data_IF_456192160298
#
_entry.id   IF_456192160298
#
_cell.length_a   1.000
_cell.length_b   1.000
_cell.length_c   1.000
_cell.angle_alpha   90.00
_cell.angle_beta   90.00
_cell.angle_gamma   90.00
#
_symmetry.space_group_name_H-M   'P 1'
#
loop_
_entity.id
_entity.type
_entity.pdbx_description
1 polymer ?
#
# COMPACT_ATOMS: atom_id res chain seq x y z
N UNK A 1 22.23 37.10 20.41
CA UNK A 1 22.36 35.11 19.06
C UNK A 1 20.96 34.59 19.65
N UNK A 2 20.90 34.27 20.76
CA UNK A 2 19.69 33.27 21.58
C UNK A 2 18.43 33.73 20.48
N UNK A 3 17.77 34.97 20.52
CA UNK A 3 16.57 34.85 19.82
C UNK A 3 16.50 35.29 18.47
N UNK A 4 17.67 35.24 17.77
CA UNK A 4 17.96 35.32 16.40
C UNK A 4 18.15 33.96 16.13
N UNK A 5 18.40 33.07 16.62
CA UNK A 5 18.24 31.77 16.14
C UNK A 5 17.23 31.32 16.49
N UNK A 6 16.28 31.66 17.64
CA UNK A 6 14.91 31.16 17.71
C UNK A 6 14.19 31.51 16.48
N UNK A 7 14.10 32.75 16.01
CA UNK A 7 13.46 33.03 14.46
C UNK A 7 14.02 32.58 13.32
N UNK A 8 15.59 32.10 13.37
CA UNK A 8 15.44 31.37 12.02
C UNK A 8 14.92 30.00 11.64
N UNK A 9 15.06 29.19 13.24
CA UNK A 9 14.42 27.94 13.40
C UNK A 9 13.08 28.15 13.48
N UNK A 10 12.26 29.19 13.76
CA UNK A 10 11.06 29.41 13.53
C UNK A 10 10.60 29.78 11.94
N UNK A 11 11.44 30.27 11.67
CA UNK A 11 11.00 30.57 9.96
C UNK A 11 11.66 29.14 9.17
N UNK A 12 12.34 28.48 8.96
CA UNK A 12 12.95 27.33 8.92
C UNK A 12 11.46 25.78 9.02
N UNK A 13 10.84 26.00 10.02
CA UNK A 13 9.63 25.32 10.54
C UNK A 13 8.60 25.26 9.28
N UNK A 14 8.39 26.91 9.67
CA UNK A 14 7.28 27.66 8.70
C UNK A 14 7.54 27.45 7.26
N UNK A 15 8.56 27.56 6.62
CA UNK A 15 9.11 26.66 5.64
C UNK A 15 9.00 25.58 4.94
N UNK A 16 9.59 24.52 5.94
CA UNK A 16 8.91 23.19 5.58
C UNK A 16 7.60 22.56 5.84
N UNK A 17 6.94 23.38 6.77
CA UNK A 17 5.23 23.21 6.81
C UNK A 17 4.79 24.03 5.40
N UNK A 18 5.00 24.96 4.78
CA UNK A 18 4.73 24.99 3.44
C UNK A 18 5.09 24.58 2.60
N UNK A 19 6.01 24.16 2.15
CA UNK A 19 6.41 22.44 1.21
C UNK A 19 5.81 21.60 1.22
N UNK A 20 5.28 21.12 3.06
CA UNK A 20 5.05 20.15 2.77
C UNK A 20 3.34 20.20 2.34
N UNK A 21 2.34 21.63 2.52
CA UNK A 21 1.16 21.69 2.33
C UNK A 21 1.34 21.77 0.62
N UNK A 22 1.94 22.41 -0.03
CA UNK A 22 2.74 22.39 -1.37
C UNK A 22 2.39 21.42 -1.82
N UNK A 23 3.45 19.97 -1.32
CA UNK A 23 3.23 18.80 -1.90
C UNK A 23 2.26 18.01 -1.71
N UNK A 24 1.18 18.10 -0.55
CA UNK A 24 0.33 17.53 -0.41
C UNK A 24 -0.75 17.71 -1.21
N UNK A 25 -0.94 19.09 -1.86
CA UNK A 25 -2.41 19.35 -2.49
C UNK A 25 -1.96 20.46 -3.69
N UNK A 26 -1.03 20.69 -3.96
CA UNK A 26 -0.64 21.61 -5.11
C UNK A 26 0.26 21.09 -5.64
N UNK A 27 1.08 20.03 -5.99
CA UNK A 27 2.15 19.24 -6.81
C UNK A 27 0.82 17.96 -7.20
N UNK A 28 0.90 18.13 -8.94
CA UNK A 28 0.62 16.70 -9.68
C UNK A 28 0.87 15.47 -9.13
N UNK A 29 -0.24 14.76 -9.17
CA UNK A 29 -0.07 13.19 -8.62
C UNK A 29 0.86 12.67 -9.83
N UNK A 30 1.37 11.65 -10.07
CA UNK A 30 1.80 10.58 -11.33
C UNK A 30 0.83 10.81 -11.82
N UNK A 31 1.25 10.37 -13.05
CA UNK A 31 -0.29 10.22 -14.70
C UNK A 31 -0.04 8.48 -14.06
N UNK A 32 -1.62 8.65 -14.13
CA UNK A 32 -2.18 7.25 -13.79
C UNK A 32 -1.81 6.33 -14.87
N UNK A 33 -0.82 5.57 -15.03
CA UNK A 33 -0.21 4.04 -15.31
C UNK A 33 -1.08 2.37 -15.48
N UNK A 34 -1.99 3.05 -14.59
CA UNK A 34 -3.25 1.34 -14.72
C UNK A 34 -3.39 1.12 -15.64
N UNK A 35 -3.58 -0.68 -16.02
CA UNK A 35 -4.31 -0.83 -17.08
C UNK A 35 -5.62 -0.78 -17.04
N UNK A 36 -5.94 -0.09 -17.88
CA UNK A 36 -7.53 0.20 -17.87
C UNK A 36 -8.67 -1.08 -17.44
N UNK A 37 -8.07 -2.25 -17.97
CA UNK A 37 -8.93 -3.69 -17.83
C UNK A 37 -9.32 -3.49 -16.24
N UNK A 38 -8.47 -3.19 -15.17
CA UNK A 38 -8.46 -3.49 -13.67
C UNK A 38 -9.55 -3.29 -13.26
N UNK A 39 -10.22 -1.92 -13.90
CA UNK A 39 -11.81 -1.04 -13.92
C UNK A 39 -13.02 -1.63 -14.58
N UNK A 40 -12.54 -2.40 -15.51
CA UNK A 40 -13.91 -2.58 -15.99
C UNK A 40 -14.79 -3.79 -15.70
N UNK A 41 -14.11 -4.85 -14.41
CA UNK A 41 -15.05 -5.61 -13.79
C UNK A 41 -14.73 -5.23 -11.99
N UNK A 42 -16.10 -5.77 -11.21
CA UNK A 42 -16.02 -5.88 -9.78
C UNK A 42 -15.32 -7.14 -9.54
N UNK A 43 -13.86 -6.67 -8.95
CA UNK A 43 -12.78 -7.61 -8.05
C UNK A 43 -14.16 -8.42 -6.72
N UNK A 44 -14.58 -7.35 -6.44
CA UNK A 44 -15.75 -8.55 -5.20
C UNK A 44 -15.97 -9.94 -5.71
N UNK A 45 -15.96 -10.33 -7.28
CA UNK A 45 -16.47 -11.36 -7.95
C UNK A 45 -15.48 -12.62 -8.00
N UNK A 46 -14.06 -12.17 -7.63
CA UNK A 46 -12.74 -13.13 -7.34
C UNK A 46 -12.85 -13.63 -6.19
N UNK A 47 -12.56 -15.29 -6.11
CA UNK A 47 -11.92 -16.02 -5.40
C UNK A 47 -10.01 -15.75 -4.90
N UNK A 48 -9.92 -14.93 -3.92
CA UNK A 48 -8.82 -14.82 -3.37
C UNK A 48 -8.40 -16.17 -2.40
N UNK A 49 -9.21 -16.81 -2.69
CA UNK A 49 -8.09 -18.32 -2.20
C UNK A 49 -7.57 -19.16 -3.31
N UNK A 50 -7.82 -18.69 -4.84
CA UNK A 50 -7.49 -19.28 -5.81
C UNK A 50 -6.26 -18.31 -6.19
N UNK A 51 -5.35 -18.44 -5.41
CA UNK A 51 -3.99 -17.58 -5.95
C UNK A 51 -3.31 -18.19 -7.05
N UNK A 52 -2.63 -16.48 -7.64
CA UNK A 52 -2.09 -16.73 -8.81
C UNK A 52 -0.57 -17.66 -8.57
N UNK A 53 -0.19 -18.70 -9.65
CA UNK A 53 1.70 -19.47 -9.31
C UNK A 53 2.43 -18.63 -9.69
N UNK A 54 3.27 -18.52 -8.20
CA UNK A 54 4.72 -17.78 -8.70
C UNK A 54 5.70 -18.96 -9.14
N UNK A 55 5.35 -19.38 -10.10
CA UNK A 55 6.94 -20.16 -10.79
C UNK A 55 7.30 -19.73 -12.29
N UNK A 56 7.31 -18.69 -12.49
CA UNK A 56 8.08 -17.85 -13.14
C UNK A 56 7.83 -18.32 -14.77
N UNK A 57 6.14 -18.95 -15.12
CA UNK A 57 5.78 -19.03 -16.38
C UNK A 57 5.44 -17.93 -17.44
N UNK A 58 5.43 -16.91 -16.74
CA UNK A 58 4.24 -16.18 -17.27
C UNK A 58 5.00 -14.06 -17.02
N UNK A 59 4.18 -13.84 -16.90
CA UNK A 59 4.63 -12.36 -16.90
C UNK A 59 5.54 -12.01 -15.30
N UNK A 60 6.56 -10.96 -15.61
CA UNK A 60 7.37 -10.23 -14.62
C UNK A 60 6.15 -9.19 -13.67
N UNK A 61 6.65 -8.82 -12.76
CA UNK A 61 6.46 -7.92 -12.00
C UNK A 61 6.73 -6.23 -12.92
N UNK A 62 7.58 -6.59 -13.75
CA UNK A 62 8.32 -5.50 -14.46
C UNK A 62 7.47 -5.46 -15.97
N UNK A 63 6.81 -6.44 -16.01
CA UNK A 63 5.77 -6.13 -17.43
C UNK A 63 4.68 -5.91 -17.25
N UNK A 64 4.13 -5.55 -16.11
CA UNK A 64 2.90 -5.10 -15.71
C UNK A 64 2.76 -3.71 -15.38
N UNK A 65 2.74 -2.34 -15.82
CA UNK A 65 2.61 -1.02 -15.25
C UNK A 65 1.96 -1.05 -13.97
N UNK A 66 2.72 -0.19 -13.09
CA UNK A 66 2.28 0.47 -11.98
C UNK A 66 0.88 0.93 -11.91
N UNK A 67 0.23 0.71 -10.79
CA UNK A 67 -0.68 0.66 -10.94
C UNK A 67 -1.06 2.24 -9.59
N UNK A 68 -2.38 2.96 -9.89
CA UNK A 68 -2.59 4.36 -9.21
C UNK A 68 -3.89 3.91 -8.65
N UNK A 69 -4.50 4.69 -7.27
CA UNK A 69 -5.67 5.13 -6.91
C UNK A 69 -5.88 6.37 -7.90
N UNK A 70 -7.22 5.95 -8.98
CA UNK A 70 -7.90 7.29 -9.95
C UNK A 70 -8.31 7.86 -8.79
N UNK A 71 -8.74 9.47 -9.41
CA UNK A 71 -9.27 10.04 -8.82
C UNK A 71 -8.87 10.43 -7.28
N UNK A 72 -9.88 10.89 -6.62
CA UNK A 72 -9.33 11.05 -4.90
C UNK A 72 -10.22 9.16 -4.26
N UNK A 73 -10.14 8.36 -4.51
CA UNK A 73 -10.52 7.11 -4.37
C UNK A 73 -11.49 6.26 -5.15
N UNK A 74 -11.24 4.83 -4.78
CA UNK A 74 -12.13 4.18 -5.67
C UNK A 74 -13.49 3.66 -5.50
N UNK A 75 -13.59 3.79 -6.66
CA UNK A 75 -15.70 3.70 -6.17
C UNK A 75 -16.33 2.52 -6.50
N UNK A 76 -15.36 1.30 -7.14
CA UNK A 76 -15.75 0.06 -6.82
C UNK A 76 -14.28 -0.71 -6.43
N UNK A 77 -14.32 -1.93 -6.70
CA UNK A 77 -13.09 -2.86 -6.13
C UNK A 77 -12.47 -3.02 -7.31
N UNK A 78 -11.78 -2.60 -7.39
CA UNK A 78 -10.17 -2.96 -9.06
C UNK A 78 -10.02 -4.70 -8.80
N UNK A 79 -10.45 -4.86 -10.28
CA UNK A 79 -9.45 -6.38 -10.39
C UNK A 79 -8.23 -6.67 -10.10
N UNK A 80 -8.06 -7.99 -9.44
CA UNK A 80 -6.55 -7.79 -9.06
C UNK A 80 -5.34 -7.59 -10.20
N UNK A 81 -4.22 -6.70 -9.78
CA UNK A 81 -3.06 -5.69 -10.39
C UNK A 81 -2.48 -6.70 -10.40
N UNK A 82 -2.36 -7.80 -10.26
CA UNK A 82 -1.04 -8.76 -10.47
C UNK A 82 -1.28 -10.27 -10.90
N UNK A 83 -2.80 -10.54 -11.18
CA UNK A 83 -3.64 -11.74 -11.44
C UNK A 83 -2.47 -12.19 -12.70
N UNK A 84 -2.01 -11.90 -13.29
CA UNK A 84 -1.19 -12.20 -14.98
C UNK A 84 0.54 -12.91 -14.54
N UNK A 85 0.66 -12.13 -13.31
CA UNK A 85 2.15 -12.11 -12.53
C UNK A 85 2.84 -13.80 -12.08
N UNK A 86 4.12 -14.25 -12.47
CA UNK A 86 3.91 -15.40 -11.87
C UNK A 86 5.47 -14.95 -11.70
N UNK A 87 6.74 -13.75 -11.57
CA UNK A 87 7.75 -13.97 -10.72
C UNK A 87 7.33 -14.60 -9.52
N UNK A 88 8.41 -15.60 -9.42
CA UNK A 88 8.96 -15.99 -7.82
C UNK A 88 8.73 -14.70 -6.84
N UNK A 89 8.66 -15.13 -5.32
CA UNK A 89 8.63 -13.73 -4.75
C UNK A 89 10.15 -13.94 -4.21
N UNK A 90 10.84 -12.76 -4.12
CA UNK A 90 12.50 -12.87 -3.71
C UNK A 90 12.32 -13.24 -1.93
N UNK A 91 13.69 -13.53 -1.97
CA UNK A 91 14.15 -14.47 -0.71
C UNK A 91 13.37 -13.70 0.69
N UNK A 92 13.82 -12.23 0.52
CA UNK A 92 13.48 -11.34 1.44
C UNK A 92 11.94 -11.13 1.91
N UNK A 93 11.19 -11.38 1.22
CA UNK A 93 9.47 -11.21 0.66
C UNK A 93 8.52 -12.52 1.62
N UNK A 94 7.89 -12.22 2.76
CA UNK A 94 7.12 -13.07 3.44
C UNK A 94 5.73 -13.13 2.53
N UNK A 95 5.36 -14.09 1.92
CA UNK A 95 4.44 -14.22 1.44
C UNK A 95 2.80 -13.87 2.46
N UNK A 96 2.27 -13.37 1.52
CA UNK A 96 1.16 -12.38 2.46
C UNK A 96 0.04 -12.40 1.65
N UNK A 97 0.32 -12.66 0.51
CA UNK A 97 -1.18 -12.69 -0.67
C UNK A 97 -1.92 -13.35 0.11
N UNK A 98 -3.58 -12.46 -0.56
CA UNK A 98 -5.00 -13.14 -0.02
C UNK A 98 -5.85 -11.80 -0.05
N UNK A 99 -7.07 -11.99 0.55
CA UNK A 99 -8.23 -10.81 1.34
C UNK A 99 -8.39 -10.99 2.50
N UNK A 100 -7.93 -10.21 3.64
CA UNK A 100 -7.50 -10.36 5.09
C UNK A 100 -8.95 -9.37 5.38
N UNK A 101 -9.35 -9.84 6.59
CA UNK A 101 -11.07 -9.43 7.32
C UNK A 101 -10.23 -9.47 8.52
N UNK A 102 -10.50 -8.29 9.27
CA UNK A 102 -10.02 -7.68 10.65
C UNK A 102 -11.14 -7.74 11.50
N UNK A 103 -11.14 -9.22 12.76
CA UNK A 103 -11.48 -9.91 13.71
C UNK A 103 -11.26 -9.33 15.04
N UNK A 104 -10.39 -8.57 15.04
CA UNK A 104 -10.19 -7.69 16.27
C UNK A 104 -9.34 -6.84 16.02
N UNK A 105 -9.46 -5.52 16.84
CA UNK A 105 -9.27 -4.04 16.57
C UNK A 105 -9.60 -3.47 15.73
N UNK A 106 -9.70 -2.77 15.08
CA UNK A 106 -10.40 -2.16 13.65
C UNK A 106 -10.97 -3.55 13.05
N UNK A 107 -12.23 -3.97 13.90
CA UNK A 107 -12.99 -5.56 13.37
C UNK A 107 -13.99 -4.60 12.01
N UNK A 108 -13.60 -5.50 10.65
CA UNK A 108 -14.55 -5.24 9.39
C UNK A 108 -12.92 -4.10 8.31
N UNK A 109 -11.76 -4.35 8.86
CA UNK A 109 -11.06 -3.63 8.27
C UNK A 109 -10.49 -4.94 7.29
N UNK A 110 -10.53 -4.64 6.26
CA UNK A 110 -10.26 -5.14 4.67
C UNK A 110 -9.70 -4.85 3.67
N UNK A 111 -8.42 -5.87 3.75
CA UNK A 111 -7.30 -5.73 3.00
C UNK A 111 -7.24 -6.56 1.88
N UNK A 112 -7.04 -6.67 0.57
CA UNK A 112 -6.34 -8.05 -0.68
C UNK A 112 -5.05 -7.21 -0.84
N UNK A 113 -4.59 -8.16 -0.52
CA UNK A 113 -2.54 -8.22 -0.93
C UNK A 113 -2.57 -8.93 -1.96
N UNK A 114 -1.74 -8.63 -3.20
CA UNK A 114 -1.06 -9.02 -4.19
C UNK A 114 0.32 -9.01 -4.22
N UNK A 115 1.15 -10.10 -4.51
CA UNK A 115 2.54 -10.50 -4.56
C UNK A 115 3.23 -10.67 -5.60
N UNK A 116 4.06 -10.45 -6.40
CA UNK A 116 4.98 -10.90 -7.03
C UNK A 116 6.60 -10.53 -7.48
N UNK A 117 7.33 -11.30 -7.13
CA UNK A 117 8.81 -11.07 -7.59
C UNK A 117 8.86 -9.93 -5.67
N UNK A 118 9.65 -8.68 -5.79
CA UNK A 118 9.36 -7.73 -4.83
C UNK A 118 8.61 -6.66 -4.66
N UNK A 119 7.97 -6.69 -5.76
CA UNK A 119 6.14 -6.20 -5.62
C UNK A 119 5.00 -6.62 -4.96
N UNK A 120 4.09 -5.24 -4.17
CA UNK A 120 3.09 -5.58 -3.77
C UNK A 120 2.23 -4.72 -4.12
N UNK A 121 0.94 -5.41 -4.33
CA UNK A 121 -0.15 -3.86 -3.53
C UNK A 121 -1.19 -4.59 -2.88
N UNK A 122 -1.33 -3.60 -2.13
CA UNK A 122 -2.43 -3.51 -1.12
C UNK A 122 -3.63 -3.08 -1.59
N UNK A 123 -5.01 -3.19 -2.15
CA UNK A 123 -6.07 -2.98 -2.20
C UNK A 123 -7.11 -2.82 -1.01
N UNK A 124 -6.94 -1.24 -0.34
CA UNK A 124 -7.73 -1.46 0.87
C UNK A 124 -8.77 0.32 1.14
N UNK A 125 -9.42 0.45 2.21
CA UNK A 125 -9.93 1.70 1.99
C UNK A 125 -10.19 2.70 0.74
N UNK A 126 -10.16 2.17 -0.47
CA UNK A 126 -10.37 2.93 -1.67
C UNK A 126 -9.51 3.23 -2.45
N UNK A 127 -8.15 2.43 -1.94
CA UNK A 127 -6.75 3.12 -2.38
C UNK A 127 -6.09 1.70 -2.91
N UNK A 128 -5.38 2.19 -3.88
CA UNK A 128 -4.20 1.18 -4.30
C UNK A 128 -2.84 1.42 -3.74
N UNK A 129 -2.52 0.98 -3.16
CA UNK A 129 -1.06 0.85 -2.90
C UNK A 129 -0.06 -0.01 -3.30
N UNK A 130 0.47 0.65 -4.75
CA UNK A 130 1.43 -0.08 -5.32
C UNK A 130 2.89 0.44 -4.90
N UNK A 131 3.35 -0.72 -5.01
CA UNK A 131 4.93 -0.63 -4.52
C UNK A 131 5.72 -1.62 -4.66
N UNK A 132 7.78 -1.60 -4.62
CA UNK A 132 8.26 -2.31 -4.73
C UNK A 132 8.54 -2.14 -3.17
N UNK A 133 9.01 -3.62 -1.87
CA UNK A 133 9.33 -3.51 -1.09
C UNK A 133 11.39 -3.44 -0.87
N UNK A 134 12.02 -2.69 -2.01
CA UNK A 134 13.13 -1.99 -1.92
C UNK A 134 13.83 -1.25 -0.68
N UNK A 135 12.84 -0.45 -0.06
CA UNK A 135 12.95 0.58 1.27
C UNK A 135 13.27 2.02 0.04
N UNK A 136 12.68 1.82 -0.78
CA UNK A 136 13.22 3.20 -1.51
C UNK A 136 11.49 4.49 -1.75
N UNK A 137 11.58 5.41 -1.93
CA UNK A 137 10.45 6.45 -2.18
C UNK A 137 10.11 6.55 -3.68
N UNK A 138 11.15 6.16 -4.33
CA UNK A 138 10.74 6.09 -6.14
C UNK A 138 9.99 4.95 -6.55
N UNK A 139 10.33 3.56 -6.11
CA UNK A 139 9.23 2.51 -6.03
C UNK A 139 8.44 2.09 -4.87
N UNK A 140 8.73 2.74 -3.88
CA UNK A 140 7.01 2.79 -2.58
C UNK A 140 6.16 3.69 -3.30
N UNK A 141 5.00 3.58 -2.61
CA UNK A 141 3.93 3.45 -2.74
C UNK A 141 3.28 5.34 -2.77
N UNK A 142 2.67 5.60 -4.00
CA UNK A 142 2.16 6.78 -4.28
C UNK A 142 0.86 7.54 -4.79
N UNK A 143 0.51 7.05 -2.82
CA UNK A 143 -0.87 6.78 -2.43
C UNK A 143 -1.41 8.47 -2.29
N UNK A 144 -3.11 8.27 -2.03
CA UNK A 144 -3.60 9.29 -1.57
C UNK A 144 -4.17 9.82 -0.45
N UNK A 145 -4.28 10.63 0.61
CA UNK A 145 -4.87 10.33 2.28
C UNK A 145 -6.57 10.72 2.08
N UNK A 146 -6.78 10.68 3.19
CA UNK A 146 -8.36 10.73 3.39
C UNK A 146 -8.92 12.03 2.72
N UNK A 147 -8.00 13.43 2.42
CA UNK A 147 -8.63 14.59 1.60
C UNK A 147 -8.08 14.65 0.77
N UNK A 148 -7.80 13.80 -0.25
CA UNK A 148 -6.87 13.70 -1.59
C UNK A 148 -5.45 14.74 -1.52
N UNK A 149 -4.96 14.27 -0.35
CA UNK A 149 -3.77 15.06 0.04
C UNK A 149 -2.90 13.69 -0.54
N UNK A 150 -1.44 14.13 -1.46
CA UNK A 150 -0.44 13.44 -2.05
C UNK A 150 0.33 12.51 -0.41
N UNK A 151 0.94 11.66 -0.40
CA UNK A 151 1.56 10.86 0.50
C UNK A 151 2.59 9.82 -0.93
N UNK A 152 3.63 9.55 0.23
CA UNK A 152 4.74 9.20 -0.90
C UNK A 152 5.33 8.27 0.61
N UNK A 153 5.65 7.13 0.34
CA UNK A 153 5.61 5.65 1.35
C UNK A 153 6.54 5.18 0.62
N UNK A 154 8.43 4.87 1.64
CA UNK A 154 9.01 3.44 1.42
C UNK A 154 8.78 2.66 2.11
N UNK A 155 8.72 1.15 1.26
CA UNK A 155 8.09 -0.03 1.65
C UNK A 155 9.31 -1.30 1.70
N UNK A 156 9.70 -1.56 2.80
CA UNK A 156 10.39 -3.00 3.13
C UNK A 156 9.92 -4.13 3.97
N UNK A 157 11.25 -4.97 3.99
CA UNK A 157 10.63 -6.13 4.97
C UNK A 157 11.71 -6.11 5.76
N UNK A 158 11.16 -5.82 7.10
CA UNK A 158 12.56 -5.94 8.22
C UNK A 158 12.82 -6.64 9.33
N UNK A 159 13.16 -8.00 9.21
CA UNK A 159 13.08 -9.40 9.90
C UNK A 159 11.37 -9.94 9.89
N UNK A 160 10.97 -9.95 8.78
CA UNK A 160 9.89 -11.05 8.13
C UNK A 160 8.63 -10.05 8.76
N UNK A 161 8.88 -8.53 8.97
CA UNK A 161 7.75 -7.32 9.15
C UNK A 161 7.57 -6.39 7.73
N UNK A 162 6.79 -6.32 7.01
CA UNK A 162 6.45 -5.03 6.15
C UNK A 162 6.16 -4.03 6.68
N UNK A 163 7.58 -3.16 6.57
CA UNK A 163 7.47 -1.91 7.40
C UNK A 163 6.92 -0.38 6.06
N UNK A 164 5.85 0.21 6.55
CA UNK A 164 5.61 1.25 5.52
C UNK A 164 6.50 2.80 6.43
N UNK A 165 7.18 3.17 5.94
CA UNK A 165 7.71 4.57 6.03
C UNK A 165 7.19 5.64 5.49
N UNK A 166 6.13 6.44 5.92
CA UNK A 166 5.97 7.61 5.67
C UNK A 166 7.11 8.55 5.36
N UNK A 167 7.38 9.17 3.90
CA UNK A 167 8.61 10.25 3.08
C UNK A 167 9.71 9.46 3.42
N UNK A 168 9.72 7.97 3.83
CA UNK A 168 11.05 6.94 4.76
C UNK A 168 12.06 8.08 6.33
N UNK A 169 10.53 8.47 6.80
CA UNK A 169 10.82 9.63 8.20
C UNK A 169 10.14 8.52 9.59
N UNK A 170 9.58 7.72 9.15
CA UNK A 170 8.78 6.91 10.37
C UNK A 170 7.85 6.19 9.83
N UNK A 171 7.57 5.56 10.67
CA UNK A 171 6.91 3.69 10.57
C UNK A 171 5.48 4.71 10.73
N UNK A 172 4.55 4.14 9.90
CA UNK A 172 3.55 4.21 9.57
C UNK A 172 2.22 3.17 10.04
N UNK A 173 2.82 2.11 9.03
CA UNK A 173 2.31 0.57 8.75
C UNK A 173 2.98 -0.40 9.00
N UNK A 174 2.77 -1.02 9.64
CA UNK A 174 3.52 -2.23 9.67
C UNK A 174 2.22 -3.59 9.76
N UNK A 175 3.16 -4.67 8.67
CA UNK A 175 2.35 -5.80 8.54
C UNK A 175 3.01 -6.92 9.14
N UNK A 176 2.63 -7.94 9.83
CA UNK A 176 3.37 -9.22 9.95
C UNK A 176 2.69 -10.08 10.03
N UNK A 177 2.91 -11.76 9.28
CA UNK A 177 2.38 -13.19 9.58
C UNK A 177 2.31 -13.40 11.01
N UNK A 178 1.42 -14.07 11.53
CA UNK A 178 1.49 -14.87 13.45
C UNK A 178 0.53 -16.09 12.73
N UNK A 179 1.05 -17.03 12.19
CA UNK A 179 0.62 -18.61 11.67
C UNK A 179 -0.18 -17.86 10.38
N UNK A 180 -1.55 -18.35 11.00
CA UNK A 180 -2.23 -18.54 9.37
C UNK A 180 -3.12 -16.79 9.31
N UNK A 181 -3.02 -15.84 10.69
CA UNK A 181 -3.69 -14.61 10.76
C UNK A 181 -2.28 -13.44 10.04
N UNK A 182 -2.73 -12.82 9.88
CA UNK A 182 -1.78 -11.18 9.60
C UNK A 182 -2.36 -10.47 10.19
N UNK A 183 -1.15 -10.08 11.06
CA UNK A 183 -1.41 -8.26 12.15
C UNK A 183 -0.59 -7.50 11.02
N UNK A 184 -2.25 -6.36 11.25
CA UNK A 184 -2.38 -5.06 10.68
C UNK A 184 -1.57 -4.30 11.70
N UNK A 185 -0.65 -3.05 12.21
CA UNK A 185 -0.67 -2.16 12.69
C UNK A 185 -0.84 -1.02 12.30
N UNK A 186 -1.67 0.13 12.63
CA UNK A 186 -1.63 0.88 11.89
C UNK A 186 -0.64 2.43 13.17
N UNK A 187 -0.35 3.83 12.61
CA UNK A 187 0.58 3.98 13.21
C UNK A 187 0.27 5.27 14.53
N UNK A 188 -1.32 4.75 14.85
CA UNK A 188 -1.60 4.95 16.35
C UNK A 188 -1.60 3.85 17.40
N UNK A 189 -0.69 2.61 16.80
CA UNK A 189 0.00 1.28 17.72
C UNK A 189 -1.30 0.39 17.93
N UNK A 190 -2.82 0.97 17.30
CA UNK A 190 -3.52 -0.23 17.24
C UNK A 190 -3.57 -1.52 16.61
N UNK A 191 -3.28 -2.89 16.73
CA UNK A 191 -2.67 -3.88 16.11
C UNK A 191 -4.33 -4.86 15.59
N UNK A 192 -4.49 -4.96 14.69
CA UNK A 192 -5.78 -5.41 14.35
C UNK A 192 -5.27 -7.06 13.79
N UNK A 193 -5.76 -7.88 14.22
CA UNK A 193 -5.58 -9.16 13.55
C UNK A 193 -6.56 -9.55 12.71
N UNK A 194 -6.03 -10.28 11.51
CA UNK A 194 -7.06 -10.05 11.06
C UNK A 194 -6.91 -11.78 10.23
N UNK A 195 -8.20 -12.26 9.66
CA UNK A 195 -8.07 -13.71 9.09
C UNK A 195 -8.22 -13.63 7.75
N UNK A 196 -7.54 -14.39 6.75
CA UNK A 196 -7.66 -15.07 5.59
C UNK A 196 -9.03 -15.28 4.91
N UNK A 197 -9.96 -14.59 4.08
CA UNK A 197 -11.07 -14.51 3.54
C UNK A 197 -10.93 -15.27 2.02
N UNK A 198 -11.72 -15.67 1.35
CA UNK A 198 -11.67 -16.09 -0.33
C UNK A 198 -12.46 -15.24 -0.59
N UNK A 199 -13.72 -14.34 -0.49
CA UNK A 199 -14.52 -13.60 -0.74
C UNK A 199 -14.76 -12.76 0.02
N UNK A 200 -15.01 -11.16 -1.22
CA UNK A 200 -15.45 -9.75 -0.46
C UNK A 200 -16.49 -10.40 0.63
N UNK A 201 -17.04 -9.41 1.88
CA UNK A 201 -18.30 -10.02 2.51
C UNK A 201 -19.17 -9.10 1.52
N UNK A 202 -20.37 -9.40 1.59
CA UNK A 202 -21.62 -8.91 0.98
C UNK A 202 -22.54 -7.52 1.61
N UNK A 203 -21.53 -6.89 2.92
CA UNK A 203 -21.82 -5.71 3.32
C UNK A 203 -20.99 -4.66 2.88
N UNK A 204 -20.04 -4.86 2.26
CA UNK A 204 -18.50 -4.44 1.97
C UNK A 204 -18.92 -3.76 0.55
#
# INVERSE_FOLDING_TARGET
MILRIVWLLVGLLLFLVVCLLLYAFAVPRPLDTTDPSIFLEDGKTVNYCDLPKLDGSGKSADDIPKAYTPGCGLTQTPMPILADCTEPLTEEVVDMRGLWHGISGRIGHLERIEQCGNRVVVTAYHTIHDFRVDGTLRNGARDIGAVCNNFNTAIHFDDGVMVFRLFDLFDAVTRRMNGEEMIFTFIDGVETRTERICQYPDDY
#
